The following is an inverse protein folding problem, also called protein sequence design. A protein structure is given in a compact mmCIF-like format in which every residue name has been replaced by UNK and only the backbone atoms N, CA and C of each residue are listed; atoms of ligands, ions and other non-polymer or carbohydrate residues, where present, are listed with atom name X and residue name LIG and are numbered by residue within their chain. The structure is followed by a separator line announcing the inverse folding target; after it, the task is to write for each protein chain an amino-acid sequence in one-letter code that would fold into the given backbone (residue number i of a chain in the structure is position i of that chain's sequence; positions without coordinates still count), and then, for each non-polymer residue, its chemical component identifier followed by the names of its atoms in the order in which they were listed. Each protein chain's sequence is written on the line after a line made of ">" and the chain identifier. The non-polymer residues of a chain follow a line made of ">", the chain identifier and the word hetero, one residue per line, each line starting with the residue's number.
data_IF_415401068271
#
_entry.id   IF_415401068271
#
_cell.length_a   1.000
_cell.length_b   1.000
_cell.length_c   1.000
_cell.angle_alpha   90.00
_cell.angle_beta   90.00
_cell.angle_gamma   90.00
#
_symmetry.space_group_name_H-M   'P 1'
#
loop_
_entity.id
_entity.type
_entity.pdbx_description
1 polymer ?
#
# COMPACT_ATOMS: atom_id res chain seq x y z
N UNK A 1 -1.53 9.02 5.75
CA UNK A 1 -2.07 7.67 5.25
C UNK A 1 -1.76 6.66 5.73
N UNK A 2 -0.18 6.19 5.37
CA UNK A 2 0.73 4.84 6.33
C UNK A 2 0.79 5.25 7.42
N UNK A 3 0.61 6.22 8.19
CA UNK A 3 0.72 6.14 9.61
C UNK A 3 -0.33 5.98 10.18
N UNK A 4 -1.46 6.64 9.48
CA UNK A 4 -3.08 6.70 9.57
C UNK A 4 -3.37 4.72 9.82
N UNK A 5 -3.15 4.38 8.70
CA UNK A 5 -3.42 3.17 8.77
C UNK A 5 -2.55 2.12 9.80
N UNK A 6 -1.79 2.28 10.23
CA UNK A 6 -1.33 1.61 11.42
C UNK A 6 -1.45 2.30 12.38
N UNK A 7 -2.59 3.29 12.88
CA UNK A 7 -2.77 3.75 13.87
C UNK A 7 -4.04 3.13 14.20
N UNK A 8 -5.19 2.41 13.38
CA UNK A 8 -6.25 1.95 13.08
C UNK A 8 -5.86 0.19 12.85
N UNK A 9 -4.80 -0.45 13.67
CA UNK A 9 -4.45 -1.53 12.99
C UNK A 9 -4.89 -2.17 11.88
N UNK A 10 -4.99 -1.15 10.84
CA UNK A 10 -4.59 -1.66 9.60
C UNK A 10 -3.54 -2.14 8.61
N UNK A 11 -2.92 -3.04 9.53
CA UNK A 11 -1.25 -2.87 8.60
C UNK A 11 -1.34 -4.40 7.51
N UNK A 12 -2.26 -5.37 7.65
CA UNK A 12 -2.61 -5.90 6.48
C UNK A 12 -2.97 -5.01 5.39
N UNK A 13 -3.76 -4.42 4.89
CA UNK A 13 -3.84 -3.15 4.17
C UNK A 13 -3.05 -2.76 3.72
N UNK A 14 -2.40 -1.46 4.76
CA UNK A 14 -0.68 -0.93 4.50
C UNK A 14 -0.20 -1.96 3.64
N UNK A 15 0.41 -3.34 4.05
CA UNK A 15 1.29 -3.92 3.49
C UNK A 15 0.47 -4.59 2.07
N UNK A 16 -0.66 -5.02 1.24
CA UNK A 16 -1.55 -5.15 0.12
C UNK A 16 -0.92 -3.74 -0.58
N UNK A 17 -1.53 -2.96 -0.05
CA UNK A 17 -1.24 -1.52 -0.80
C UNK A 17 0.19 -1.71 -1.52
N UNK A 18 1.28 -1.45 -0.75
CA UNK A 18 2.56 -1.43 -0.94
C UNK A 18 3.05 -2.69 -1.64
N UNK A 19 2.95 -3.80 -1.63
CA UNK A 19 3.08 -4.86 -2.72
C UNK A 19 2.29 -4.74 -4.02
N UNK A 20 1.01 -4.42 -3.99
CA UNK A 20 0.17 -3.78 -5.39
C UNK A 20 1.08 -2.84 -5.92
N UNK A 21 1.72 -1.81 -5.23
CA UNK A 21 2.11 -0.83 -6.17
C UNK A 21 3.14 -0.80 -6.40
N UNK A 22 4.37 -1.63 -5.85
CA UNK A 22 5.19 -2.37 -6.13
C UNK A 22 5.45 -3.71 -7.26
N UNK A 23 4.61 -4.16 -7.29
CA UNK A 23 4.63 -5.22 -8.38
C UNK A 23 3.36 -4.52 -9.40
N UNK A 24 2.73 -3.95 -9.93
CA UNK A 24 2.72 -3.15 -10.87
C UNK A 24 3.17 -2.26 -11.54
N UNK A 25 4.44 -1.84 -10.71
CA UNK A 25 5.44 -0.82 -11.14
C UNK A 25 6.88 -1.73 -10.87
N UNK A 26 7.00 -2.88 -11.23
CA UNK A 26 8.18 -4.01 -11.19
C UNK A 26 9.20 -3.85 -12.15
N UNK A 27 8.72 -3.73 -13.32
CA UNK A 27 9.04 -3.30 -14.51
C UNK A 27 10.25 -2.08 -14.37
N UNK A 28 9.60 -1.01 -14.05
CA UNK A 28 10.57 0.21 -13.84
C UNK A 28 11.43 -0.08 -12.27
N UNK A 29 10.79 -0.80 -11.32
CA UNK A 29 12.08 -0.64 -10.04
C UNK A 29 13.07 -1.79 -10.65
N UNK A 30 13.16 -2.32 -11.30
CA UNK A 30 13.62 -3.45 -12.11
C UNK A 30 14.14 -4.72 -10.83
N UNK A 31 12.66 -5.10 -10.43
CA UNK A 31 12.30 -5.93 -9.30
C UNK A 31 12.98 -7.42 -10.03
N UNK A 32 13.70 -8.45 -9.80
CA UNK A 32 13.59 -9.32 -9.90
C UNK A 32 13.10 -10.11 -9.88
N UNK A 33 12.53 -9.93 -8.30
CA UNK A 33 11.78 -10.92 -7.03
C UNK A 33 10.15 -11.07 -7.16
N UNK A 34 9.40 -11.25 -7.04
CA UNK A 34 8.06 -12.07 -6.29
C UNK A 34 7.93 -11.08 -5.47
N UNK A 35 7.17 -9.83 -5.14
CA UNK A 35 7.31 -9.36 -4.30
C UNK A 35 6.34 -9.89 -3.05
N UNK A 36 4.99 -10.78 -3.64
CA UNK A 36 4.03 -11.65 -3.24
C UNK A 36 5.04 -12.64 -2.23
N UNK A 37 5.41 -13.23 -2.90
CA UNK A 37 6.71 -14.39 -2.24
C UNK A 37 7.41 -14.14 -0.85
N UNK A 38 7.99 -12.70 -1.53
CA UNK A 38 8.92 -12.45 -0.37
C UNK A 38 8.19 -11.57 0.62
N UNK A 39 6.97 -11.01 0.73
CA UNK A 39 6.82 -9.70 1.45
C UNK A 39 7.15 -9.95 2.87
N UNK A 40 6.74 -11.10 3.57
CA UNK A 40 6.71 -11.28 5.14
C UNK A 40 7.93 -11.19 5.42
N UNK A 41 9.13 -11.62 4.51
CA UNK A 41 10.86 -11.54 4.95
C UNK A 41 11.20 -10.14 5.48
N UNK A 42 10.33 -9.21 4.81
CA UNK A 42 10.61 -7.48 5.29
C UNK A 42 9.46 -7.14 6.35
N UNK A 43 9.72 -5.78 6.89
CA UNK A 43 9.38 -5.52 8.14
C UNK A 43 8.34 -3.93 7.13
N UNK A 44 6.86 -4.00 7.45
CA UNK A 44 6.35 -3.03 6.63
C UNK A 44 7.22 -1.83 6.55
N UNK A 45 7.84 -1.03 7.21
CA UNK A 45 8.48 -0.03 7.20
C UNK A 45 9.90 -0.05 6.13
N UNK A 46 10.48 -1.28 6.11
CA UNK A 46 10.87 -1.11 4.77
C UNK A 46 10.83 -1.38 3.83
N UNK A 47 9.37 -2.10 3.64
CA UNK A 47 8.05 -2.10 2.29
C UNK A 47 7.90 -0.51 1.67
N UNK A 48 7.59 0.40 3.43
CA UNK A 48 7.28 1.72 2.42
C UNK A 48 8.38 2.80 2.16
N UNK A 49 9.47 2.37 3.00
CA UNK A 49 10.74 3.14 2.34
C UNK A 49 11.22 2.56 0.78
N UNK A 50 11.53 1.38 0.83
CA UNK A 50 11.41 0.83 -0.50
C UNK A 50 10.26 1.48 -1.88
N UNK A 51 9.09 1.52 -1.69
CA UNK A 51 7.88 1.71 -2.34
C UNK A 51 7.88 3.63 -2.55
N UNK A 52 8.38 4.34 -1.30
CA UNK A 52 8.43 5.69 -1.45
C UNK A 52 9.30 6.23 -2.07
N UNK A 53 10.71 5.20 -1.83
CA UNK A 53 11.87 5.57 -2.70
C UNK A 53 11.70 5.79 -4.00
N UNK A 54 11.76 3.81 -4.65
CA UNK A 54 11.07 3.75 -5.98
C UNK A 54 9.86 5.02 -6.88
N UNK A 55 8.73 5.72 -6.13
CA UNK A 55 8.20 6.21 -6.85
C UNK A 55 8.37 7.46 -6.72
N UNK A 56 9.00 8.15 -5.50
CA UNK A 56 9.87 9.13 -6.05
C UNK A 56 11.15 9.52 -6.84
N UNK A 57 11.87 8.26 -6.93
CA UNK A 57 12.55 8.37 -8.47
C UNK A 57 12.25 8.77 -9.72
N UNK A 58 10.91 7.90 -9.73
CA UNK A 58 10.21 7.91 -11.06
C UNK A 58 9.16 8.92 -11.04
N UNK A 59 8.78 9.79 -10.43
CA UNK A 59 7.30 10.52 -10.18
C UNK A 59 6.28 9.69 -10.15
N UNK A 60 6.30 8.71 -9.32
CA UNK A 60 4.94 8.18 -8.98
C UNK A 60 4.45 8.19 -7.83
N UNK A 61 5.03 9.40 -6.75
CA UNK A 61 4.48 9.78 -5.97
C UNK A 61 2.61 9.92 -5.85
N UNK A 62 2.29 10.41 -6.88
CA UNK A 62 0.68 10.42 -6.96
C UNK A 62 -0.09 8.68 -7.16
N UNK A 63 0.83 8.23 -7.67
CA UNK A 63 0.05 7.16 -7.69
C UNK A 63 0.20 6.32 -6.68
N UNK A 64 1.32 6.09 -6.02
CA UNK A 64 1.36 5.42 -4.60
C UNK A 64 0.69 6.39 -3.48
N UNK A 65 0.13 7.55 -3.39
CA UNK A 65 -0.76 7.86 -2.94
C UNK A 65 -2.18 7.74 -3.24
N UNK A 66 -2.82 7.42 -4.50
CA UNK A 66 -3.50 7.41 -5.07
C UNK A 66 -4.10 6.06 -4.12
N UNK A 67 -3.21 4.83 -4.53
CA UNK A 67 -3.55 3.51 -3.88
C UNK A 67 -4.19 3.96 -2.50
N UNK A 68 -3.23 4.26 -1.91
CA UNK A 68 -3.36 4.58 -0.42
C UNK A 68 -4.92 5.59 -0.18
N UNK A 69 -5.36 6.46 -0.93
CA UNK A 69 -6.50 7.09 -0.97
C UNK A 69 -7.59 6.05 -1.19
N UNK A 70 -7.19 5.50 -2.63
CA UNK A 70 -8.82 4.41 -2.64
C UNK A 70 -8.96 3.55 -1.45
N UNK A 71 -8.02 3.27 -1.32
CA UNK A 71 -7.89 1.73 0.22
C UNK A 71 -8.69 2.57 1.07
N UNK A 72 -8.41 3.55 1.52
CA UNK A 72 -9.27 4.52 2.47
C UNK A 72 -10.27 4.84 2.40
N UNK A 73 -10.63 5.42 1.18
CA UNK A 73 -12.24 5.39 0.53
C UNK A 73 -13.47 4.38 0.55
N UNK A 74 -12.81 2.74 0.03
CA UNK A 74 -13.12 1.49 -0.02
C UNK A 74 -13.81 1.18 1.36
N UNK A 75 -12.12 0.98 2.45
CA UNK A 75 -13.14 0.90 3.81
C UNK A 75 -13.92 2.00 4.53
N UNK A 76 -14.42 3.03 4.33
CA UNK A 76 -14.78 4.30 4.47
C UNK A 76 -16.56 3.91 4.04
N UNK A 77 -16.80 3.32 3.05
CA UNK A 77 -17.63 3.02 2.40
C UNK A 77 -18.80 1.68 2.90
N UNK A 78 -17.05 1.31 3.28
CA UNK A 78 -17.24 -0.42 3.79
C UNK A 78 -18.45 -0.19 5.01
N UNK A 79 -17.34 0.70 6.40
CA UNK A 79 -18.22 1.08 7.61
C UNK A 79 -19.70 1.59 7.10
N UNK A 80 -19.28 2.61 6.45
CA UNK A 80 -21.13 2.96 5.99
C UNK A 80 -22.11 2.44 6.23
N UNK A 81 -21.56 1.15 5.45
CA UNK A 81 -22.70 0.23 4.45
C UNK A 81 -23.42 -0.75 5.90
N UNK A 82 -22.15 -1.20 6.75
CA UNK A 82 -22.40 -1.72 8.10
C UNK A 82 -23.29 -1.29 8.76
N UNK A 83 -23.18 0.36 9.15
CA UNK A 83 -23.82 0.75 9.94
C UNK A 83 -25.18 1.13 9.60
N UNK A 84 -25.20 1.16 8.59
CA UNK A 84 -26.86 1.33 7.37
C UNK A 84 -27.80 0.35 7.89
N UNK A 85 -27.11 -0.95 8.38
CA UNK A 85 -27.87 -2.49 8.43
C UNK A 85 -27.96 -3.06 9.55
N UNK A 86 -27.43 -2.33 10.70
CA UNK A 86 -27.27 -2.06 12.29
C UNK A 86 -28.60 -1.10 12.78
#
# INVERSE_FOLDING_TARGET
>A
MYGLLNELELRNENRYILCNFIDQNSELFDLKRDIYKNNHDVSLNQLFLFAYHKARTNDLLNNLYGEYFNCIDAISKKVDTQTNLS
#
